data_IF_940950158300
#
_entry.id   IF_940950158300
#
_cell.length_a   1.000
_cell.length_b   1.000
_cell.length_c   1.000
_cell.angle_alpha   90.00
_cell.angle_beta   90.00
_cell.angle_gamma   90.00
#
_symmetry.space_group_name_H-M   'P 1'
#
loop_
_entity.id
_entity.type
_entity.pdbx_description
1 polymer ?
#
# COMPACT_ATOMS: atom_id res chain seq x y z
N UNK A 1 30.07 -6.42 -10.86
CA UNK A 1 28.88 -7.84 -11.14
C UNK A 1 27.71 -7.44 -10.47
N UNK A 2 27.26 -6.37 -10.41
CA UNK A 2 25.98 -6.13 -9.55
C UNK A 2 25.27 -7.37 -9.06
N UNK A 3 25.19 -8.37 -8.25
CA UNK A 3 24.07 -9.13 -7.59
C UNK A 3 23.09 -8.23 -6.82
N UNK A 4 22.35 -7.79 -8.00
CA UNK A 4 21.01 -7.23 -7.58
C UNK A 4 19.91 -8.14 -6.24
N UNK A 5 20.46 -7.83 -5.41
CA UNK A 5 19.90 -8.81 -4.02
C UNK A 5 18.08 -8.13 -4.25
N UNK A 6 17.38 -8.71 -4.89
CA UNK A 6 15.92 -8.80 -4.85
C UNK A 6 16.08 -9.16 -3.23
N UNK A 7 15.49 -7.78 -2.46
CA UNK A 7 14.61 -7.61 -1.46
C UNK A 7 13.66 -8.44 -1.28
N UNK A 8 13.02 -9.20 -0.33
CA UNK A 8 12.31 -9.82 -0.46
C UNK A 8 10.91 -9.12 -0.50
N UNK A 9 10.17 -8.75 -1.47
CA UNK A 9 8.51 -8.25 -1.66
C UNK A 9 7.60 -9.04 -0.98
N UNK A 10 6.94 -8.62 -0.61
CA UNK A 10 5.47 -9.28 -0.36
C UNK A 10 4.15 -8.56 -0.69
N UNK A 11 3.59 -9.50 -1.64
CA UNK A 11 2.17 -8.96 -2.60
C UNK A 11 1.07 -9.74 -1.94
N UNK A 12 -0.14 -8.81 -1.43
CA UNK A 12 -1.45 -9.84 -1.46
C UNK A 12 -1.95 -8.55 -2.34
N UNK A 13 -2.60 -9.68 -3.14
CA UNK A 13 -3.69 -9.13 -4.61
C UNK A 13 -4.68 -9.96 -4.34
N UNK A 14 -5.92 -9.57 -4.35
CA UNK A 14 -7.28 -10.48 -4.69
C UNK A 14 -8.47 -9.44 -4.56
N UNK A 15 -9.75 -9.77 -5.11
CA UNK A 15 -11.27 -9.20 -4.86
C UNK A 15 -11.16 -8.74 -3.82
N UNK A 16 -11.83 -7.46 -3.87
CA UNK A 16 -12.88 -6.83 -3.14
C UNK A 16 -13.34 -7.56 -1.88
N UNK A 17 -13.35 -7.29 -1.06
CA UNK A 17 -13.87 -8.25 0.33
C UNK A 17 -13.45 -9.54 0.50
N UNK A 18 -12.10 -10.22 -0.50
CA UNK A 18 -11.48 -11.15 -0.08
C UNK A 18 -10.90 -11.28 1.42
N UNK A 19 -10.65 -10.34 2.49
CA UNK A 19 -9.89 -10.34 3.87
C UNK A 19 -8.64 -9.94 4.09
N UNK A 20 -8.22 -8.90 2.85
CA UNK A 20 -6.97 -8.95 2.24
C UNK A 20 -6.57 -8.14 4.09
N UNK A 21 -7.02 -7.01 4.14
CA UNK A 21 -6.53 -6.31 5.20
C UNK A 21 -6.83 -6.88 6.69
N UNK A 22 -7.61 -7.40 6.75
CA UNK A 22 -7.01 -8.86 7.69
C UNK A 22 -6.52 -9.70 8.00
N UNK A 23 -5.54 -10.13 6.79
CA UNK A 23 -4.11 -10.76 6.60
C UNK A 23 -3.34 -10.22 6.64
N UNK A 24 -3.45 -8.60 6.25
CA UNK A 24 -2.30 -7.48 6.46
C UNK A 24 -2.25 -7.85 7.83
N UNK A 25 -3.26 -7.60 9.06
CA UNK A 25 -3.53 -7.49 10.48
C UNK A 25 -2.29 -8.46 11.15
N UNK A 26 -2.56 -9.73 10.49
CA UNK A 26 -1.99 -11.10 10.83
C UNK A 26 -0.39 -10.75 10.50
N UNK A 27 -0.50 -10.76 9.44
CA UNK A 27 0.79 -10.31 9.14
C UNK A 27 1.96 -9.36 10.53
N UNK A 28 1.04 -8.32 10.56
CA UNK A 28 1.49 -6.77 11.55
C UNK A 28 1.72 -7.78 13.03
N UNK A 29 1.15 -8.35 13.69
CA UNK A 29 1.39 -9.15 14.39
C UNK A 29 2.64 -10.10 14.44
N UNK A 30 2.72 -11.14 13.49
CA UNK A 30 3.76 -11.75 13.11
C UNK A 30 5.41 -11.40 12.28
N UNK A 31 5.31 -10.62 11.87
CA UNK A 31 6.41 -9.55 10.83
C UNK A 31 6.47 -7.73 11.23
N UNK A 32 7.03 -7.74 12.40
CA UNK A 32 7.29 -6.92 13.15
C UNK A 32 7.87 -5.38 11.75
N UNK A 33 8.71 -6.12 10.80
CA UNK A 33 9.83 -5.02 10.39
C UNK A 33 8.66 -4.75 9.25
N UNK A 34 7.44 -4.03 8.69
CA UNK A 34 6.76 -4.27 7.62
C UNK A 34 6.09 -2.83 7.42
N UNK A 35 6.01 -2.11 5.99
CA UNK A 35 4.74 -1.25 5.89
C UNK A 35 3.72 -1.46 4.77
N UNK A 36 2.79 -0.82 4.85
CA UNK A 36 1.91 -1.54 3.68
C UNK A 36 2.07 -0.41 2.76
N UNK A 37 1.88 -0.54 1.81
CA UNK A 37 1.09 0.44 0.16
C UNK A 37 0.38 -0.06 0.16
N UNK A 38 -0.15 0.78 -0.22
CA UNK A 38 -1.65 0.30 -1.21
C UNK A 38 -1.60 0.59 -2.43
N UNK A 39 -2.13 -0.35 -3.14
CA UNK A 39 -2.02 -0.30 -4.38
C UNK A 39 -3.21 -0.20 -5.16
N UNK A 40 -4.59 0.42 -4.13
CA UNK A 40 -5.79 1.12 -4.88
C UNK A 40 -5.74 2.54 -5.17
N UNK A 41 -6.28 2.40 -7.05
CA UNK A 41 -6.41 4.08 -7.25
C UNK A 41 -8.01 4.41 -7.23
N UNK A 42 -8.69 4.33 -6.17
CA UNK A 42 -9.27 5.29 -5.52
C UNK A 42 -8.99 5.53 -3.64
N UNK A 43 -8.48 4.83 -2.76
CA UNK A 43 -7.72 4.70 -1.87
C UNK A 43 -6.60 5.72 -1.77
N UNK A 44 -6.30 6.53 -3.00
CA UNK A 44 -5.23 7.69 -2.87
C UNK A 44 -5.85 8.98 -3.06
N UNK A 45 -7.07 9.01 -3.17
CA UNK A 45 -8.13 10.37 -3.14
C UNK A 45 -8.46 10.42 -1.32
N UNK A 46 -8.07 12.05 -0.97
CA UNK A 46 -8.30 12.28 -0.19
C UNK A 46 -10.25 12.81 0.30
N UNK A 47 -10.36 12.28 1.55
CA UNK A 47 -12.39 12.50 2.02
C UNK A 47 -12.83 11.35 1.15
N UNK A 48 -12.58 11.01 0.05
CA UNK A 48 -13.35 10.22 -0.63
C UNK A 48 -13.37 8.48 0.02
N UNK A 49 -13.81 8.91 1.65
CA UNK A 49 -14.25 7.69 2.15
C UNK A 49 -14.98 6.19 2.50
N UNK A 50 -16.05 7.21 1.90
CA UNK A 50 -17.47 6.36 1.58
C UNK A 50 -17.41 5.38 0.48
N UNK A 51 -16.95 4.19 0.30
CA UNK A 51 -17.05 3.41 -0.74
C UNK A 51 -15.46 2.78 -1.09
N UNK A 52 -14.86 3.53 -1.20
CA UNK A 52 -13.22 2.81 -1.41
C UNK A 52 -12.44 1.76 -0.26
N UNK A 53 -13.26 1.32 0.59
CA UNK A 53 -12.86 0.49 2.16
C UNK A 53 -11.46 0.93 2.39
N UNK A 54 -11.68 2.13 2.73
CA UNK A 54 -10.17 2.63 3.15
C UNK A 54 -9.98 2.03 4.80
N UNK A 55 -9.09 1.57 4.67
CA UNK A 55 -8.07 1.53 6.11
C UNK A 55 -8.86 2.48 7.36
N UNK A 56 -9.06 2.36 8.18
CA UNK A 56 -9.71 3.03 9.20
C UNK A 56 -8.33 3.70 9.86
N UNK A 57 -8.49 5.07 10.85
CA UNK A 57 -7.74 5.48 11.45
C UNK A 57 -6.89 4.86 12.66
N UNK A 58 -7.65 3.71 13.31
CA UNK A 58 -7.10 2.84 14.29
C UNK A 58 -6.19 1.61 13.71
N UNK A 59 -6.52 1.22 12.37
CA UNK A 59 -5.55 0.24 11.18
C UNK A 59 -4.58 0.46 11.19
N UNK A 60 -4.37 2.36 10.51
CA UNK A 60 -3.38 2.77 9.74
C UNK A 60 -2.63 3.53 11.04
N UNK A 61 -2.65 3.42 12.42
CA UNK A 61 -2.11 3.61 13.74
C UNK A 61 -1.19 2.90 13.92
N UNK A 62 -1.43 1.26 13.95
CA UNK A 62 -1.03 0.10 14.01
C UNK A 62 0.10 -0.30 12.50
N UNK A 63 -0.01 0.23 11.97
CA UNK A 63 0.71 0.12 11.11
C UNK A 63 1.26 1.03 9.77
N UNK A 64 2.01 1.54 9.44
CA UNK A 64 2.00 2.23 8.95
C UNK A 64 1.97 2.43 7.16
N UNK A 65 1.11 2.87 6.96
CA UNK A 65 0.71 2.75 5.28
C UNK A 65 0.39 3.93 4.45
N UNK A 66 1.52 3.63 3.29
CA UNK A 66 1.68 4.32 2.24
C UNK A 66 0.36 4.10 0.65
N UNK A 67 0.62 4.98 -0.06
CA UNK A 67 -0.39 5.71 -0.65
C UNK A 67 -1.95 5.69 -0.43
N UNK A 68 -2.21 6.33 0.54
CA UNK A 68 -3.55 6.66 0.87
C UNK A 68 -3.70 7.94 1.41
N UNK A 69 -4.84 8.94 0.88
CA UNK A 69 -5.03 9.97 0.71
C UNK A 69 -3.72 11.15 0.34
N UNK A 70 -3.12 10.88 -0.61
CA UNK A 70 -1.90 10.80 -1.47
C UNK A 70 -2.23 12.30 -1.93
N UNK A 71 -3.55 12.49 -2.72
CA UNK A 71 -4.44 13.32 -3.75
C UNK A 71 -5.08 14.39 -3.14
N UNK A 72 -5.17 15.23 -3.62
CA UNK A 72 -7.06 16.00 -3.69
C UNK A 72 -7.95 15.84 -4.65
N UNK A 73 -9.36 15.51 -4.51
CA UNK A 73 -10.18 14.97 -5.61
C UNK A 73 -9.90 15.77 -6.71
N UNK A 74 -9.42 16.80 -6.75
CA UNK A 74 -9.82 17.95 -7.81
C UNK A 74 -8.32 17.82 -8.27
N UNK A 75 -7.78 17.31 -8.32
CA UNK A 75 -5.85 17.34 -8.77
C UNK A 75 -5.81 16.11 -9.80
N UNK A 76 -5.74 16.33 -11.02
CA UNK A 76 -5.14 15.09 -11.85
C UNK A 76 -4.30 14.51 -11.19
N UNK A 77 -4.32 13.09 -11.29
CA UNK A 77 -3.55 12.09 -11.23
C UNK A 77 -3.67 10.57 -12.19
N UNK A 78 -2.22 10.98 -12.61
CA UNK A 78 -2.06 9.63 -13.54
C UNK A 78 -1.67 8.15 -13.10
N UNK A 79 -1.58 7.30 -13.89
CA UNK A 79 -1.07 5.87 -13.89
C UNK A 79 0.10 6.11 -13.70
N UNK A 80 1.00 6.53 -14.34
CA UNK A 80 2.31 6.91 -14.23
C UNK A 80 3.07 7.73 -13.16
N UNK A 81 2.10 8.80 -12.48
CA UNK A 81 2.42 9.06 -10.64
C UNK A 81 2.52 8.42 -10.12
N UNK A 82 1.45 7.66 -10.08
CA UNK A 82 1.06 6.50 -8.78
C UNK A 82 2.32 5.49 -9.49
N UNK A 83 2.90 5.14 -10.12
CA UNK A 83 3.90 3.63 -10.19
C UNK A 83 5.16 4.49 -10.21
N UNK A 84 5.57 5.97 -10.13
CA UNK A 84 6.92 6.49 -9.83
C UNK A 84 6.51 6.56 -8.35
N UNK A 85 5.58 6.81 -7.60
CA UNK A 85 5.23 7.43 -5.88
C UNK A 85 5.50 6.21 -4.81
N UNK A 86 4.66 4.79 -5.90
CA UNK A 86 4.76 3.62 -5.34
C UNK A 86 5.96 2.91 -5.42
N UNK A 87 7.20 3.05 -6.55
CA UNK A 87 8.09 2.60 -6.29
C UNK A 87 9.17 3.57 -5.56
N UNK A 88 8.88 4.96 -5.38
CA UNK A 88 9.49 5.41 -4.33
C UNK A 88 9.44 5.46 -2.91
N UNK A 89 8.25 4.14 -2.43
CA UNK A 89 7.65 4.48 -1.03
C UNK A 89 8.05 3.07 -0.50
N UNK A 90 8.19 2.17 -1.68
CA UNK A 90 9.03 0.76 -1.84
C UNK A 90 10.86 0.88 -1.68
N UNK A 91 11.44 1.63 -2.16
CA UNK A 91 12.50 2.22 -2.02
C UNK A 91 13.01 2.86 -0.66
N UNK A 92 11.97 3.80 0.15
CA UNK A 92 12.30 4.09 1.38
C UNK A 92 11.65 3.32 2.08
N UNK A 93 10.98 2.33 2.45
CA UNK A 93 10.87 1.27 3.35
C UNK A 93 11.66 0.44 3.09
N UNK A 94 12.08 -0.10 1.78
CA UNK A 94 13.49 -0.75 2.03
C UNK A 94 14.73 -0.54 2.54
N UNK A 95 14.80 1.32 2.22
CA UNK A 95 16.11 1.96 3.07
C UNK A 95 16.53 1.77 4.54
N UNK A 96 15.10 2.12 4.86
CA UNK A 96 15.13 1.51 6.44
C UNK A 96 15.04 -0.17 6.67
N UNK A 97 15.06 -0.71 6.51
CA UNK A 97 15.45 -2.11 6.75
C UNK A 97 13.92 -2.70 6.74
N UNK A 98 12.72 -2.22 6.60
CA UNK A 98 11.77 -2.71 6.66
C UNK A 98 11.15 -3.35 5.23
N UNK A 99 10.19 -4.20 5.41
CA UNK A 99 9.44 -4.75 3.95
C UNK A 99 8.43 -4.14 3.41
N UNK A 100 8.41 -4.04 2.38
CA UNK A 100 7.43 -3.59 1.86
C UNK A 100 6.50 -4.57 1.29
N UNK A 101 5.03 -4.42 2.02
CA UNK A 101 3.91 -5.18 1.92
C UNK A 101 2.57 -4.38 1.19
N UNK A 102 2.87 -4.78 -0.12
CA UNK A 102 2.14 -4.20 -1.43
C UNK A 102 0.14 -4.45 -1.20
N UNK A 103 -0.36 -4.35 -1.04
CA UNK A 103 -2.15 -4.55 -0.94
C UNK A 103 -2.98 -4.11 -2.02
N UNK A 104 -3.24 -4.77 -2.98
CA UNK A 104 -4.14 -4.33 -3.85
C UNK A 104 -5.74 -4.77 -4.15
N UNK A 105 -6.54 -4.36 -4.64
CA UNK A 105 -7.97 -5.08 -4.80
C UNK A 105 -7.51 -5.01 -6.63
N UNK A 106 -8.54 -6.21 -7.08
CA UNK A 106 -8.16 -6.25 -8.66
C UNK A 106 -9.05 -5.88 -9.48
N UNK A 107 -9.04 -4.39 -9.32
CA UNK A 107 -10.11 -3.53 -9.74
C UNK A 107 -8.52 -2.36 -10.96
N UNK A 108 -7.70 -2.75 -10.74
CA UNK A 108 -6.72 -2.58 -12.38
C UNK A 108 -7.12 -2.97 -13.76
N UNK A 109 -7.82 -2.47 -14.01
CA UNK A 109 -8.62 -2.48 -15.30
C UNK A 109 -8.56 -1.48 -15.81
#
# INVERSE_FOLDING_TARGET
MNESRTKPRLAIVGTTASGKSKLAMIIAEKIKDFEIISLDSMQIYKRMDIGTAKPTREEQAKIPHHMIDIVEPHEEYTISQFQIEAQNAIEEIESRGMLPLLVGAQDCT
#
